data_IF_282994306375
#
_entry.id   IF_282994306375
#
_cell.length_a   1.000
_cell.length_b   1.000
_cell.length_c   1.000
_cell.angle_alpha   90.00
_cell.angle_beta   90.00
_cell.angle_gamma   90.00
#
_symmetry.space_group_name_H-M   'P 1'
#
loop_
_entity.id
_entity.type
_entity.pdbx_description
1 polymer ?
#
# COMPACT_ATOMS: atom_id res chain seq x y z
N UNK A 1 -2.25 14.75 -13.43
CA UNK A 1 -2.19 13.22 -12.84
C UNK A 1 -3.97 12.93 -13.46
N UNK A 2 -3.43 11.11 -14.03
CA UNK A 2 -4.96 11.15 -14.61
C UNK A 2 -5.68 10.36 -13.50
N UNK A 3 -6.43 10.61 -13.68
CA UNK A 3 -7.71 9.76 -12.30
C UNK A 3 -7.58 8.24 -12.75
N UNK A 4 -7.31 7.57 -11.51
CA UNK A 4 -7.25 5.67 -11.60
C UNK A 4 -8.65 5.11 -10.73
N UNK A 5 -9.54 6.76 -10.16
CA UNK A 5 -10.56 5.58 -9.47
C UNK A 5 -11.45 4.79 -10.36
N UNK A 6 -11.63 5.16 -12.07
CA UNK A 6 -12.65 4.00 -12.59
C UNK A 6 -11.86 2.87 -12.82
N UNK A 7 -10.45 2.12 -12.41
CA UNK A 7 -9.70 1.18 -13.13
C UNK A 7 -10.29 0.15 -12.11
N UNK A 8 -10.86 -1.04 -12.76
CA UNK A 8 -11.36 -2.43 -12.28
C UNK A 8 -9.80 -3.42 -11.77
N UNK A 9 -9.75 -3.24 -10.91
CA UNK A 9 -8.41 -4.29 -10.43
C UNK A 9 -8.78 -5.45 -9.68
N UNK A 10 -10.19 -5.62 -9.93
CA UNK A 10 -10.78 -6.97 -9.47
C UNK A 10 -10.26 -8.42 -9.92
N UNK A 11 -9.63 -8.50 -11.15
CA UNK A 11 -8.96 -9.50 -11.34
C UNK A 11 -7.75 -9.61 -11.49
N UNK A 12 -7.30 -8.66 -10.87
CA UNK A 12 -5.56 -8.23 -10.79
C UNK A 12 -4.85 -8.93 -9.41
N UNK A 13 -3.90 -10.29 -9.64
CA UNK A 13 -3.18 -11.24 -8.66
C UNK A 13 -2.72 -10.04 -7.94
N UNK A 14 -1.87 -9.40 -8.85
CA UNK A 14 -0.41 -9.05 -8.47
C UNK A 14 -0.12 -7.82 -8.59
N UNK A 15 0.15 -6.53 -7.98
CA UNK A 15 0.94 -5.01 -7.95
C UNK A 15 2.08 -4.93 -7.48
N UNK A 16 2.95 -5.80 -7.66
CA UNK A 16 4.64 -6.02 -6.95
C UNK A 16 4.60 -4.42 -8.24
N UNK A 17 5.32 -3.62 -7.37
CA UNK A 17 6.20 -2.33 -7.84
C UNK A 17 5.63 -1.37 -8.81
N UNK A 18 4.73 -1.11 -8.55
CA UNK A 18 3.28 -0.65 -9.84
C UNK A 18 3.52 0.77 -9.66
N UNK A 19 3.90 1.24 -8.62
CA UNK A 19 4.46 2.38 -7.87
C UNK A 19 6.16 2.53 -7.82
N UNK A 20 6.76 1.68 -8.39
CA UNK A 20 8.33 1.73 -7.58
C UNK A 20 8.87 3.20 -8.60
N UNK A 21 9.75 4.07 -7.22
CA UNK A 21 10.36 5.69 -7.65
C UNK A 21 9.07 5.89 -8.17
N UNK A 22 7.85 6.05 -8.15
CA UNK A 22 7.14 7.26 -8.78
C UNK A 22 6.78 8.25 -7.58
N UNK A 23 8.03 9.10 -7.47
CA UNK A 23 8.24 10.24 -6.43
C UNK A 23 6.79 11.24 -5.81
N UNK A 24 6.52 11.24 -7.45
CA UNK A 24 5.33 12.26 -7.77
C UNK A 24 3.91 11.78 -7.48
N UNK A 25 4.03 10.40 -7.10
CA UNK A 25 2.93 9.98 -7.23
C UNK A 25 1.93 9.91 -5.74
N UNK A 26 0.68 10.65 -6.11
CA UNK A 26 -0.44 10.59 -5.07
C UNK A 26 -2.12 10.71 -5.47
N UNK A 27 -2.22 9.57 -5.83
CA UNK A 27 -3.15 9.09 -6.90
C UNK A 27 -4.15 8.63 -6.15
N UNK A 28 -5.75 9.04 -5.93
CA UNK A 28 -6.37 8.41 -5.26
C UNK A 28 -6.75 6.83 -5.86
N UNK A 29 -6.30 6.01 -5.03
CA UNK A 29 -6.58 4.24 -5.15
C UNK A 29 -7.25 3.59 -3.95
N UNK A 30 -7.86 4.36 -3.37
CA UNK A 30 -9.11 4.08 -2.53
C UNK A 30 -10.52 2.91 -2.81
N UNK A 31 -10.48 2.91 -4.21
CA UNK A 31 -11.34 2.60 -5.01
C UNK A 31 -11.11 0.84 -5.21
N UNK A 32 -10.18 1.01 -5.74
CA UNK A 32 -8.99 -0.55 -5.61
C UNK A 32 -9.48 -1.34 -5.15
N UNK A 33 -10.49 -2.56 -5.93
CA UNK A 33 -10.18 -4.11 -5.42
C UNK A 33 -9.25 -4.87 -5.57
N UNK A 34 -8.87 -5.31 -4.32
CA UNK A 34 -7.89 -6.10 -4.06
C UNK A 34 -7.88 -7.19 -3.80
N UNK A 35 -8.64 -7.70 -3.47
CA UNK A 35 -8.99 -8.99 -2.44
C UNK A 35 -8.67 -10.34 -3.14
N UNK A 36 -8.73 -10.48 -4.66
CA UNK A 36 -7.91 -11.10 -5.38
C UNK A 36 -6.17 -11.52 -5.42
N UNK A 37 -5.83 -9.90 -5.27
CA UNK A 37 -3.93 -9.71 -5.31
C UNK A 37 -3.31 -10.76 -4.12
N UNK A 38 -2.54 -11.16 -4.31
CA UNK A 38 -1.55 -11.89 -3.29
C UNK A 38 -0.15 -11.25 -2.97
N UNK A 39 0.38 -10.39 -3.94
CA UNK A 39 1.50 -9.76 -3.98
C UNK A 39 1.94 -8.07 -4.31
N UNK A 40 1.79 -7.72 -3.29
CA UNK A 40 1.98 -5.99 -2.91
C UNK A 40 3.22 -5.66 -2.92
N UNK A 41 4.77 -6.59 -2.99
CA UNK A 41 5.72 -6.16 -3.06
C UNK A 41 6.41 -4.62 -3.36
N UNK A 42 7.01 -3.91 -2.85
CA UNK A 42 7.45 -2.26 -3.41
C UNK A 42 6.07 -1.82 -4.36
N UNK A 43 5.55 -1.69 -4.04
CA UNK A 43 4.17 -1.02 -4.99
C UNK A 43 4.50 0.45 -4.66
N UNK A 44 5.24 0.99 -3.62
CA UNK A 44 5.18 2.33 -3.08
C UNK A 44 6.59 2.50 -2.88
N UNK A 45 7.77 1.27 -2.89
CA UNK A 45 9.22 2.06 -3.03
C UNK A 45 9.55 3.49 -3.85
N UNK A 46 10.13 4.03 -2.47
CA UNK A 46 10.54 5.38 -3.03
C UNK A 46 9.30 6.35 -3.83
N UNK A 47 7.78 5.70 -2.88
CA UNK A 47 6.93 7.19 -4.19
C UNK A 47 6.62 7.93 -2.59
N UNK A 48 8.04 8.93 -2.53
CA UNK A 48 7.85 9.92 -1.84
C UNK A 48 6.88 10.62 -1.39
N UNK A 49 6.02 11.00 -2.49
CA UNK A 49 4.59 12.33 -2.03
C UNK A 49 3.46 11.09 -1.68
N UNK A 50 3.41 10.14 -2.23
CA UNK A 50 2.33 9.19 -1.88
C UNK A 50 1.59 9.32 -0.26
N UNK A 51 0.44 9.56 -0.10
CA UNK A 51 -0.09 9.62 1.24
C UNK A 51 -1.69 9.95 0.78
N UNK A 52 -2.21 8.78 0.79
CA UNK A 52 -3.37 8.31 0.32
C UNK A 52 -5.01 9.20 1.68
N UNK A 53 -4.40 9.65 2.34
CA UNK A 53 -5.44 10.96 3.43
C UNK A 53 -6.13 11.78 2.10
N UNK A 54 -7.10 11.94 2.37
CA UNK A 54 -8.46 11.41 2.93
C UNK A 54 -9.39 10.16 2.52
N UNK A 55 -8.84 9.83 1.51
CA UNK A 55 -9.49 8.08 0.96
C UNK A 55 -9.19 7.11 1.49
N UNK A 56 -7.95 7.12 2.30
CA UNK A 56 -7.74 6.02 3.35
C UNK A 56 -7.59 4.74 2.38
N UNK A 57 -6.42 4.05 3.02
CA UNK A 57 -6.47 2.42 1.88
C UNK A 57 -7.29 1.16 3.40
N UNK A 58 -8.35 1.18 3.66
CA UNK A 58 -8.50 0.61 5.22
C UNK A 58 -9.91 0.00 4.23
N UNK A 59 -10.53 0.09 3.06
CA UNK A 59 -11.35 -1.06 2.51
C UNK A 59 -10.69 -1.79 1.87
N UNK A 60 -9.63 -2.02 1.30
CA UNK A 60 -8.38 -2.69 1.09
C UNK A 60 -8.81 -4.07 1.65
N UNK A 61 -9.27 -4.98 1.23
CA UNK A 61 -9.10 -6.38 1.42
C UNK A 61 -8.07 -7.36 1.13
N UNK A 62 -7.03 -6.95 2.20
CA UNK A 62 -5.45 -7.95 2.09
C UNK A 62 -5.59 -9.13 2.63
N UNK A 63 -6.64 -10.12 2.98
CA UNK A 63 -6.81 -11.30 3.37
C UNK A 63 -6.16 -12.24 2.64
N UNK A 64 -5.89 -11.96 1.43
CA UNK A 64 -5.23 -12.80 0.46
C UNK A 64 -3.90 -12.45 -0.08
N UNK A 65 -2.99 -11.67 0.74
CA UNK A 65 -1.48 -11.24 0.34
C UNK A 65 -1.12 -12.03 1.15
N UNK A 66 0.19 -12.52 0.85
CA UNK A 66 1.06 -13.24 1.15
C UNK A 66 2.18 -12.02 1.06
N UNK A 67 2.40 -11.33 0.51
CA UNK A 67 4.03 -10.58 0.43
C UNK A 67 3.84 -9.02 0.51
N UNK A 68 4.24 -8.98 1.15
CA UNK A 68 4.60 -6.78 1.46
C UNK A 68 5.99 -6.44 1.72
N UNK A 69 6.69 -7.05 1.19
CA UNK A 69 8.13 -6.37 1.65
C UNK A 69 8.18 -5.32 0.31
N UNK A 70 9.23 -4.23 1.33
CA UNK A 70 9.57 -3.36 1.06
C UNK A 70 8.53 -2.51 0.59
N UNK A 71 6.63 -2.42 0.60
CA UNK A 71 5.94 -1.97 0.18
C UNK A 71 6.04 -0.10 0.23
N UNK A 72 5.98 0.09 1.41
CA UNK A 72 6.29 1.53 1.56
C UNK A 72 7.71 2.24 2.12
N UNK A 73 9.16 1.42 1.47
CA UNK A 73 9.84 1.93 1.98
C UNK A 73 10.29 3.22 1.53
N UNK A 74 11.03 3.80 1.89
CA UNK A 74 11.38 5.16 1.70
C UNK A 74 9.98 5.91 1.12
N UNK A 75 8.84 5.93 1.19
CA UNK A 75 7.66 6.27 0.75
C UNK A 75 7.57 7.53 2.24
N UNK A 76 8.85 8.57 2.29
CA UNK A 76 8.66 9.76 3.15
C UNK A 76 7.35 10.15 3.80
N UNK A 77 6.34 10.35 3.30
CA UNK A 77 5.47 11.32 3.42
C UNK A 77 4.52 10.09 3.79
N UNK A 78 4.13 8.59 3.44
CA UNK A 78 3.06 7.84 4.10
C UNK A 78 2.88 7.55 5.55
N UNK A 79 1.23 7.93 5.58
CA UNK A 79 0.58 8.29 7.10
C UNK A 79 -1.09 7.89 6.53
N UNK A 80 -1.34 6.94 6.00
CA UNK A 80 -2.44 6.07 5.54
C UNK A 80 -2.83 5.28 6.77
N UNK A 81 -3.78 5.26 6.89
CA UNK A 81 -5.04 4.02 7.60
C UNK A 81 -4.87 2.73 7.20
N UNK A 82 -4.10 1.85 7.97
CA UNK A 82 -4.08 0.61 7.11
C UNK A 82 -4.24 -0.52 8.38
N UNK A 83 -4.71 0.21 9.56
CA UNK A 83 -5.37 -0.65 10.30
C UNK A 83 -6.33 -2.08 10.27
N UNK A 84 -7.19 -1.34 8.99
CA UNK A 84 -7.93 -2.74 8.95
C UNK A 84 -7.10 -3.73 8.33
N UNK A 85 -6.33 -3.61 8.07
CA UNK A 85 -5.64 -4.77 6.85
C UNK A 85 -5.49 -6.12 7.71
N UNK A 86 -5.46 -7.19 7.11
CA UNK A 86 -5.23 -8.63 7.54
C UNK A 86 -4.38 -9.09 6.81
N UNK A 87 -3.33 -9.10 7.99
CA UNK A 87 -1.91 -9.63 7.88
C UNK A 87 -1.41 -11.06 7.74
N UNK A 88 -2.98 -12.26 8.60
CA UNK A 88 -2.59 -13.42 8.81
C UNK A 88 -1.68 -13.99 7.59
N UNK A 89 -2.15 -13.96 6.69
CA UNK A 89 -1.58 -14.66 5.35
C UNK A 89 -0.02 -14.12 4.72
N UNK A 90 0.14 -13.21 5.50
CA UNK A 90 1.25 -12.16 5.21
C UNK A 90 2.73 -13.17 5.83
N UNK A 91 3.94 -13.67 4.77
CA UNK A 91 4.92 -14.21 5.17
C UNK A 91 6.05 -13.66 5.06
N UNK A 92 6.18 -12.60 4.62
CA UNK A 92 7.54 -11.41 4.49
C UNK A 92 7.02 -10.31 4.35
N UNK A 93 7.53 -9.19 5.71
CA UNK A 93 6.91 -7.68 5.17
C UNK A 93 8.39 -7.23 5.36
N UNK A 94 9.57 -7.63 5.31
CA UNK A 94 11.02 -7.33 5.44
C UNK A 94 10.82 -6.28 5.34
N UNK A 95 11.12 -4.63 5.50
CA UNK A 95 11.58 -3.28 4.83
C UNK A 95 10.28 -3.11 4.57
N UNK A 96 9.30 -2.98 5.26
CA UNK A 96 7.97 -2.05 4.64
C UNK A 96 7.92 -1.16 4.51
N UNK A 97 8.14 -0.59 5.84
CA UNK A 97 8.20 0.75 6.18
C UNK A 97 9.97 1.22 6.12
N UNK A 98 10.95 1.04 6.25
CA UNK A 98 12.00 1.21 6.36
C UNK A 98 12.05 2.89 5.59
N UNK A 99 12.21 3.87 6.52
CA UNK A 99 12.82 5.32 5.96
C UNK A 99 11.10 5.62 5.45
N UNK A 100 10.08 5.14 6.08
CA UNK A 100 8.81 5.73 6.10
C UNK A 100 8.11 6.97 7.25
N UNK A 101 9.11 8.04 7.22
CA UNK A 101 9.53 8.85 7.84
C UNK A 101 8.29 9.98 9.13
N UNK A 102 7.13 10.05 7.94
CA UNK A 102 5.65 10.24 8.40
C UNK A 102 5.04 9.42 8.98
N UNK A 103 5.30 7.87 9.09
CA UNK A 103 4.33 6.91 9.32
C UNK A 103 4.43 6.75 11.13
N UNK A 104 3.27 7.07 11.84
CA UNK A 104 3.35 7.04 13.41
C UNK A 104 3.49 5.00 13.82
N UNK A 105 4.13 5.16 14.77
CA UNK A 105 4.20 3.90 15.14
C UNK A 105 2.62 3.08 16.08
N UNK A 106 2.00 4.30 16.67
CA UNK A 106 0.82 4.02 17.26
C UNK A 106 -0.09 2.78 16.39
N UNK A 107 0.23 3.00 14.95
CA UNK A 107 -0.69 2.49 13.67
C UNK A 107 0.11 1.13 13.68
N UNK A 108 0.75 0.55 14.40
CA UNK A 108 1.52 -0.76 13.97
C UNK A 108 0.96 -1.32 15.37
N UNK A 109 0.31 -0.76 16.43
CA UNK A 109 0.05 -1.60 17.81
C UNK A 109 -1.14 -2.46 17.54
N UNK A 110 -1.51 -2.74 16.49
CA UNK A 110 -2.72 -3.89 15.83
C UNK A 110 -2.58 -4.94 15.51
N UNK A 111 -1.21 -5.02 14.92
CA UNK A 111 -0.23 -6.41 14.27
C UNK A 111 0.63 -6.94 14.27
#
# INVERSE_FOLDING_TARGET
>A
QEDLSNWDTSAVTTMEAMFYEASAFNGNISSWNISAVTEISGMFFRASSFNPEPEDLSKWDTSAVTTMRFMFNKASAFNGNISSWNTSAVTDMSYMFYGASSFAQEDLSRW
#
